data_IF_902839678714
#
_entry.id   IF_902839678714
#
_cell.length_a   1.000
_cell.length_b   1.000
_cell.length_c   1.000
_cell.angle_alpha   90.00
_cell.angle_beta   90.00
_cell.angle_gamma   90.00
#
_symmetry.space_group_name_H-M   'P 1'
#
loop_
_entity.id
_entity.type
_entity.pdbx_description
1 polymer ?
#
# COMPACT_ATOMS: atom_id res chain seq x y z
N UNK A 1 46.36 8.27 23.64
CA UNK A 1 45.53 8.84 22.72
C UNK A 1 45.07 10.49 23.56
N UNK A 2 45.30 11.51 22.78
CA UNK A 2 44.69 12.63 23.41
C UNK A 2 43.87 13.12 22.10
N UNK A 3 42.38 13.35 22.18
CA UNK A 3 41.35 13.83 21.31
C UNK A 3 41.37 15.28 21.54
N UNK A 4 41.57 15.54 20.86
CA UNK A 4 41.53 17.45 20.64
C UNK A 4 40.16 17.93 20.97
N UNK A 5 40.21 19.20 21.43
CA UNK A 5 38.62 19.81 22.33
C UNK A 5 37.70 19.85 20.89
N UNK A 6 38.50 20.07 19.54
CA UNK A 6 37.73 20.60 18.51
C UNK A 6 37.20 19.08 18.12
N UNK A 7 37.99 17.94 18.22
CA UNK A 7 37.01 16.81 17.26
C UNK A 7 36.36 16.11 18.48
N UNK A 8 36.38 16.36 19.78
CA UNK A 8 35.65 16.01 20.71
C UNK A 8 33.70 16.97 20.30
N UNK A 9 33.89 18.09 20.36
CA UNK A 9 32.86 19.17 19.61
C UNK A 9 32.14 18.86 18.42
N UNK A 10 33.38 18.50 17.39
CA UNK A 10 32.57 18.09 16.15
C UNK A 10 31.88 16.47 16.01
N UNK A 11 32.64 15.42 17.02
CA UNK A 11 31.63 14.52 17.04
C UNK A 11 30.45 14.74 17.76
N UNK A 12 30.34 15.34 18.65
CA UNK A 12 29.09 15.68 20.17
C UNK A 12 28.15 15.83 18.67
N UNK A 13 28.54 17.79 17.83
CA UNK A 13 27.41 17.95 17.08
C UNK A 13 27.31 16.67 15.97
N UNK A 14 27.71 16.31 15.33
CA UNK A 14 27.17 15.05 14.56
C UNK A 14 26.28 14.25 15.07
N UNK A 15 26.76 13.84 16.46
CA UNK A 15 25.35 12.84 17.08
C UNK A 15 24.81 13.77 17.39
N UNK A 16 24.22 14.93 17.48
CA UNK A 16 23.32 15.85 17.67
C UNK A 16 22.66 15.90 16.69
N UNK A 17 23.13 16.03 15.14
CA UNK A 17 22.36 16.65 14.13
C UNK A 17 21.91 14.76 13.68
N UNK A 18 22.45 13.75 14.12
CA UNK A 18 22.03 12.05 14.06
C UNK A 18 20.70 12.31 15.18
N UNK A 19 20.71 12.90 15.81
CA UNK A 19 19.57 12.48 17.13
C UNK A 19 18.65 13.32 16.62
N UNK A 20 18.61 14.78 16.09
CA UNK A 20 17.98 15.51 15.83
C UNK A 20 16.48 14.63 13.94
N UNK A 21 17.73 14.45 13.60
CA UNK A 21 17.17 13.43 12.08
C UNK A 21 16.08 12.87 12.26
N UNK A 22 16.16 12.13 13.55
CA UNK A 22 14.79 10.52 13.99
C UNK A 22 13.80 11.31 14.79
N UNK A 23 13.32 12.72 14.31
CA UNK A 23 12.41 13.15 15.61
C UNK A 23 11.08 13.56 13.50
N UNK A 24 11.43 13.57 12.63
CA UNK A 24 10.56 14.09 11.68
C UNK A 24 9.32 13.15 11.21
N UNK A 25 8.91 12.32 12.00
CA UNK A 25 7.78 11.02 11.36
C UNK A 25 6.38 10.95 12.27
N UNK A 26 6.39 12.11 13.56
CA UNK A 26 5.39 11.93 14.56
C UNK A 26 4.15 12.52 14.59
N UNK A 27 4.62 13.81 14.17
CA UNK A 27 4.07 14.97 14.11
C UNK A 27 2.43 14.83 13.39
N UNK A 28 2.32 14.20 12.44
CA UNK A 28 0.99 13.98 11.63
C UNK A 28 0.49 12.76 11.28
N UNK A 29 0.99 11.58 12.22
CA UNK A 29 0.02 10.27 12.73
C UNK A 29 -0.88 10.56 13.66
N UNK A 30 -1.27 11.50 14.73
CA UNK A 30 -2.53 11.46 15.36
C UNK A 30 -3.16 12.41 14.23
N UNK A 31 -4.63 12.22 14.24
CA UNK A 31 -5.92 12.44 13.51
C UNK A 31 -6.98 13.48 14.17
N UNK A 32 -7.11 14.40 14.03
CA UNK A 32 -8.05 14.80 14.49
C UNK A 32 -9.48 14.06 13.63
N UNK A 33 -10.95 14.40 14.36
CA UNK A 33 -12.02 13.99 13.69
C UNK A 33 -11.77 14.03 12.28
N UNK A 34 -12.22 14.87 12.28
CA UNK A 34 -12.85 15.77 10.57
C UNK A 34 -11.06 15.56 9.61
N UNK A 35 -9.80 15.44 10.01
CA UNK A 35 -8.56 14.72 9.17
C UNK A 35 -8.93 13.14 9.19
N UNK A 36 -9.71 12.50 10.12
CA UNK A 36 -9.95 11.06 9.86
C UNK A 36 -10.68 10.74 9.49
N UNK A 37 -12.38 11.42 9.11
CA UNK A 37 -13.04 11.47 8.14
C UNK A 37 -12.52 11.39 6.77
N UNK A 38 -12.20 12.44 6.52
CA UNK A 38 -11.26 13.25 5.16
C UNK A 38 -10.63 12.09 4.44
N UNK A 39 -9.94 11.41 5.54
CA UNK A 39 -8.63 10.64 5.11
C UNK A 39 -9.60 9.25 4.73
N UNK A 40 -10.30 8.64 5.69
CA UNK A 40 -11.43 7.64 5.38
C UNK A 40 -11.96 7.61 3.89
N UNK A 41 -12.85 8.54 3.68
CA UNK A 41 -13.31 8.87 2.35
C UNK A 41 -12.55 9.15 1.28
N UNK A 42 -11.02 9.63 1.37
CA UNK A 42 -10.23 9.54 0.30
C UNK A 42 -9.51 8.17 0.37
N UNK A 43 -9.32 7.12 1.10
CA UNK A 43 -9.10 5.71 0.89
C UNK A 43 -10.63 5.03 0.14
N UNK A 44 -11.26 5.01 0.84
CA UNK A 44 -13.09 4.83 0.34
C UNK A 44 -12.97 4.89 -1.21
N UNK A 45 -12.55 6.34 -1.42
CA UNK A 45 -13.00 6.54 -3.16
C UNK A 45 -11.65 6.12 -4.32
N UNK A 46 -10.51 5.84 -3.22
CA UNK A 46 -9.86 5.45 -4.07
C UNK A 46 -9.86 3.81 -4.69
N UNK A 47 -10.23 3.03 -3.46
CA UNK A 47 -10.46 1.55 -3.14
C UNK A 47 -11.79 1.49 -4.35
N UNK A 48 -12.93 2.16 -4.28
CA UNK A 48 -14.05 1.95 -5.05
C UNK A 48 -13.90 2.02 -6.56
N UNK A 49 -13.06 3.22 -6.64
CA UNK A 49 -12.67 3.07 -8.33
C UNK A 49 -11.91 2.04 -8.86
N UNK A 50 -11.02 1.77 -7.77
CA UNK A 50 -10.42 0.60 -8.19
C UNK A 50 -11.13 -0.75 -8.62
N UNK A 51 -12.03 -1.18 -7.65
CA UNK A 51 -13.07 -2.16 -7.69
C UNK A 51 -14.49 -2.16 -8.58
N UNK A 52 -14.92 -0.69 -9.06
CA UNK A 52 -15.52 -0.84 -9.71
C UNK A 52 -15.03 -0.84 -11.35
N UNK A 53 -13.68 0.03 -11.58
CA UNK A 53 -13.45 -0.77 -12.76
C UNK A 53 -13.18 -2.07 -13.48
N UNK A 54 -12.71 -2.97 -12.29
CA UNK A 54 -12.27 -4.83 -12.35
C UNK A 54 -14.00 -4.59 -12.52
N UNK A 55 -14.65 -4.63 -11.53
CA UNK A 55 -15.75 -5.16 -12.10
C UNK A 55 -16.99 -4.84 -13.35
N UNK A 56 -16.39 -3.44 -13.76
CA UNK A 56 -16.96 -3.33 -15.07
C UNK A 56 -16.45 -4.21 -15.94
N UNK A 57 -15.32 -3.91 -16.54
CA UNK A 57 -14.23 -5.07 -17.08
C UNK A 57 -14.63 -6.28 -16.96
N UNK A 58 -15.00 -6.83 -16.04
CA UNK A 58 -15.52 -8.18 -15.60
C UNK A 58 -17.09 -8.67 -16.18
N UNK A 59 -17.83 -7.98 -15.95
CA UNK A 59 -19.22 -7.21 -17.00
C UNK A 59 -19.11 -7.50 -18.10
N UNK A 60 -18.38 -6.62 -18.65
CA UNK A 60 -18.23 -6.56 -19.82
C UNK A 60 -17.80 -8.15 -20.65
N UNK A 61 -16.17 -8.79 -20.28
CA UNK A 61 -15.68 -9.57 -20.48
C UNK A 61 -17.30 -11.18 -20.66
N UNK A 62 -17.39 -10.94 -19.88
CA UNK A 62 -18.52 -12.05 -19.49
C UNK A 62 -19.58 -11.91 -20.40
N UNK A 63 -20.31 -10.80 -20.75
CA UNK A 63 -21.23 -10.61 -22.28
C UNK A 63 -20.59 -10.99 -23.01
N UNK A 64 -19.77 -10.70 -23.57
CA UNK A 64 -19.03 -10.80 -25.11
C UNK A 64 -17.91 -12.09 -25.10
N UNK A 65 -17.83 -12.64 -24.19
CA UNK A 65 -17.37 -13.97 -24.12
C UNK A 65 -18.66 -15.26 -24.48
N UNK A 66 -19.94 -14.75 -24.06
CA UNK A 66 -20.72 -15.61 -24.08
C UNK A 66 -21.57 -15.10 -25.60
N UNK A 67 -20.96 -14.08 -26.66
CA UNK A 67 -22.19 -13.67 -27.64
C UNK A 67 -21.88 -14.31 -28.58
N UNK A 68 -21.62 -13.83 -30.07
CA UNK A 68 -21.10 -13.67 -31.24
C UNK A 68 -19.43 -13.82 -31.58
N UNK A 69 -19.41 -14.39 -32.57
CA UNK A 69 -17.79 -14.45 -32.75
C UNK A 69 -17.66 -12.86 -33.36
N UNK A 70 -18.78 -12.02 -33.90
CA UNK A 70 -17.98 -10.68 -34.39
C UNK A 70 -18.06 -9.79 -32.80
N UNK A 71 -18.56 -9.99 -32.03
CA UNK A 71 -18.75 -9.05 -30.68
C UNK A 71 -17.42 -9.65 -29.39
N UNK A 72 -16.89 -11.28 -29.78
CA UNK A 72 -15.65 -11.44 -28.83
C UNK A 72 -14.50 -10.79 -30.41
N UNK A 73 -14.75 -10.70 -31.08
CA UNK A 73 -13.19 -9.37 -32.14
C UNK A 73 -13.34 -8.40 -31.78
N UNK A 74 -14.87 -7.79 -31.48
CA UNK A 74 -14.64 -6.29 -30.52
C UNK A 74 -13.85 -6.39 -29.75
N UNK A 75 -14.23 -7.27 -28.40
CA UNK A 75 -13.86 -7.41 -27.17
C UNK A 75 -12.25 -7.43 -27.43
N UNK A 76 -11.69 -8.16 -27.90
CA UNK A 76 -10.03 -8.82 -28.65
C UNK A 76 -9.67 -6.95 -28.51
N UNK A 77 -9.70 -6.76 -29.43
CA UNK A 77 -9.44 -5.12 -30.16
C UNK A 77 -9.50 -4.44 -29.06
N UNK A 78 -10.59 -4.14 -28.33
CA UNK A 78 -10.34 -2.79 -27.32
C UNK A 78 -10.00 -3.43 -26.01
N UNK A 79 -9.60 -4.65 -25.67
CA UNK A 79 -9.33 -4.96 -24.39
C UNK A 79 -7.67 -4.74 -24.09
N UNK A 80 -7.10 -4.18 -24.81
CA UNK A 80 -5.67 -3.79 -24.71
C UNK A 80 -5.83 -1.96 -24.07
N UNK A 81 -6.99 -1.46 -24.66
CA UNK A 81 -7.42 0.18 -23.96
C UNK A 81 -7.81 0.02 -22.36
N UNK A 82 -8.68 -1.39 -22.35
CA UNK A 82 -9.20 -0.91 -20.98
C UNK A 82 -8.19 -1.49 -19.86
N UNK A 83 -7.10 -2.51 -20.46
CA UNK A 83 -6.22 -3.16 -19.57
C UNK A 83 -5.16 -1.50 -19.53
N UNK A 84 -4.96 -0.88 -20.34
CA UNK A 84 -4.18 0.39 -20.72
C UNK A 84 -4.97 1.34 -19.14
N UNK A 85 -5.97 1.58 -18.63
CA UNK A 85 -7.21 2.25 -18.66
C UNK A 85 -6.88 2.25 -17.06
N UNK A 86 -7.21 0.82 -16.59
CA UNK A 86 -6.99 -0.06 -15.43
C UNK A 86 -5.46 0.39 -14.93
N UNK A 87 -4.60 -0.36 -15.92
CA UNK A 87 -2.86 0.40 -15.26
C UNK A 87 -2.53 1.92 -14.96
N UNK A 88 -3.20 2.71 -15.83
CA UNK A 88 -3.79 3.69 -15.42
C UNK A 88 -4.04 4.45 -13.99
N UNK A 89 -5.23 3.95 -13.73
CA UNK A 89 -5.83 4.01 -12.51
C UNK A 89 -5.19 3.19 -11.14
N UNK A 90 -4.44 2.12 -11.29
CA UNK A 90 -3.54 1.48 -10.69
C UNK A 90 -2.55 2.55 -9.87
N UNK A 91 -1.98 3.21 -11.41
CA UNK A 91 -0.87 4.09 -11.14
C UNK A 91 -0.61 4.89 -10.00
N UNK A 92 -2.42 6.02 -10.77
CA UNK A 92 -2.83 6.92 -9.48
C UNK A 92 -3.01 6.56 -8.69
N UNK A 93 -3.72 5.38 -7.77
CA UNK A 93 -4.30 5.30 -6.81
C UNK A 93 -3.05 4.90 -6.25
N UNK A 94 -1.97 4.25 -6.89
CA UNK A 94 -0.43 3.96 -5.95
C UNK A 94 0.00 5.37 -5.66
N UNK A 95 0.66 6.14 -6.37
CA UNK A 95 1.08 7.62 -6.29
C UNK A 95 0.29 7.85 -5.06
N UNK A 96 -1.04 8.38 -5.24
CA UNK A 96 -1.82 8.71 -4.26
C UNK A 96 -1.60 8.13 -2.85
N UNK A 97 -1.59 7.02 -2.76
CA UNK A 97 -1.43 5.97 -1.15
C UNK A 97 -0.13 6.12 -1.18
N UNK A 98 1.26 6.47 -1.74
CA UNK A 98 2.42 6.85 -1.42
C UNK A 98 2.38 8.46 -0.72
N UNK A 99 1.98 9.16 -1.42
CA UNK A 99 1.82 10.53 -1.34
C UNK A 99 1.13 10.35 0.56
N UNK A 100 -0.06 9.74 0.62
CA UNK A 100 -0.85 9.84 1.88
C UNK A 100 -0.04 8.99 3.44
N UNK A 101 0.66 7.93 2.62
CA UNK A 101 1.36 7.37 3.66
C UNK A 101 3.00 7.93 3.91
N UNK A 102 3.48 8.35 2.86
CA UNK A 102 4.77 9.46 3.30
C UNK A 102 4.50 10.91 4.37
N UNK A 103 3.25 11.20 4.19
CA UNK A 103 3.52 12.53 4.66
C UNK A 103 2.72 12.42 5.93
N UNK A 104 1.47 11.49 5.89
CA UNK A 104 0.94 11.05 7.64
C UNK A 104 0.56 9.86 7.85
N UNK A 105 1.63 8.85 7.17
CA UNK A 105 1.81 7.13 7.74
C UNK A 105 0.66 6.70 6.86
N UNK A 106 0.51 5.53 7.44
CA UNK A 106 -0.08 4.08 6.41
C UNK A 106 -1.62 4.20 7.46
N UNK A 107 -2.63 4.73 6.42
CA UNK A 107 -4.15 4.58 6.73
C UNK A 107 -4.49 3.02 7.52
N UNK A 108 -3.96 2.70 8.32
CA UNK A 108 -4.53 1.74 9.19
C UNK A 108 -6.14 1.15 9.85
N UNK A 109 -6.64 0.07 10.32
CA UNK A 109 -7.80 -0.20 10.49
C UNK A 109 -8.15 1.23 11.83
N UNK A 110 -6.68 0.92 12.61
CA UNK A 110 -7.19 1.84 13.91
C UNK A 110 -7.55 3.52 13.82
N UNK A 111 -6.49 3.67 12.80
CA UNK A 111 -6.29 5.05 12.62
C UNK A 111 -7.41 5.64 11.97
N UNK A 112 -8.09 4.89 11.24
CA UNK A 112 -9.44 5.25 10.18
C UNK A 112 -10.41 4.62 11.18
N UNK A 113 -10.54 4.29 12.04
CA UNK A 113 -11.69 4.23 13.20
C UNK A 113 -12.45 3.21 12.43
N UNK A 114 -12.14 2.32 11.82
CA UNK A 114 -12.90 1.19 10.79
C UNK A 114 -12.10 -0.27 11.30
N UNK A 115 -13.17 -1.61 10.86
CA UNK A 115 -12.79 -3.09 11.37
C UNK A 115 -11.59 -2.69 10.42
N UNK A 116 -11.64 -2.93 9.28
CA UNK A 116 -10.82 -3.44 8.09
C UNK A 116 -10.44 -2.07 7.44
N UNK A 117 -9.15 -1.86 6.99
CA UNK A 117 -8.45 -1.16 6.31
C UNK A 117 -8.29 -1.40 4.85
N UNK A 118 -8.80 -0.69 3.40
CA UNK A 118 -8.52 -0.99 2.15
C UNK A 118 -7.57 -0.69 1.98
N UNK A 119 -6.97 0.16 2.47
CA UNK A 119 -5.80 0.94 2.00
C UNK A 119 -4.60 -0.25 0.88
N UNK A 120 -4.11 -1.06 1.73
CA UNK A 120 -3.33 -2.31 1.71
C UNK A 120 -4.08 -3.49 0.15
N UNK A 121 -5.35 -2.67 -0.11
CA UNK A 121 -5.12 -3.56 -1.56
C UNK A 121 -4.87 -2.46 -2.49
N UNK A 122 -4.90 -1.83 -2.86
CA UNK A 122 -4.04 -0.28 -3.13
C UNK A 122 -3.28 -0.88 -3.99
N UNK A 123 -1.57 -0.83 -2.26
CA UNK A 123 -0.05 -1.37 -2.78
C UNK A 123 -0.82 -2.76 -3.53
N UNK A 124 -1.16 -3.54 -3.03
CA UNK A 124 -1.29 -4.63 -4.17
C UNK A 124 -1.69 -4.89 -5.19
N UNK A 125 -2.03 -3.54 -5.91
CA UNK A 125 -2.29 -3.62 -7.55
C UNK A 125 -1.28 -3.21 -7.90
N UNK A 126 -0.53 -2.68 -7.35
CA UNK A 126 0.28 -1.49 -7.79
C UNK A 126 0.91 -1.92 -9.16
N UNK A 127 1.59 -1.36 -10.33
CA UNK A 127 2.30 -1.58 -11.18
C UNK A 127 4.09 -1.89 -10.49
N UNK A 128 4.29 -2.52 -11.21
CA UNK A 128 5.80 -2.74 -10.92
C UNK A 128 6.96 -2.18 -10.56
N UNK A 129 7.10 -1.00 -11.15
CA UNK A 129 8.09 0.45 -11.04
C UNK A 129 7.43 1.16 -10.32
N UNK A 130 6.39 0.77 -9.29
CA UNK A 130 6.22 1.38 -7.99
C UNK A 130 6.79 0.45 -6.88
N UNK A 131 7.28 -0.92 -7.13
CA UNK A 131 7.70 -2.06 -6.05
C UNK A 131 8.90 -1.59 -5.19
N UNK A 132 9.75 -1.30 -5.55
CA UNK A 132 11.05 -0.68 -4.30
C UNK A 132 10.64 0.51 -3.59
N UNK A 133 9.97 1.59 -4.38
CA UNK A 133 9.33 2.60 -2.94
C UNK A 133 8.11 1.81 -2.03
N UNK A 134 7.44 1.25 -2.09
CA UNK A 134 6.50 0.42 -1.70
C UNK A 134 6.87 -0.40 -1.08
N UNK A 135 8.20 -1.63 -1.01
CA UNK A 135 9.34 -2.09 -0.14
C UNK A 135 9.42 -1.41 1.44
N UNK A 136 10.63 -0.20 0.43
CA UNK A 136 10.76 0.31 1.69
C UNK A 136 9.84 0.91 2.67
N UNK A 137 8.96 1.82 1.85
CA UNK A 137 7.56 2.42 2.57
C UNK A 137 6.98 1.60 3.67
N UNK A 138 6.76 0.31 3.18
CA UNK A 138 5.66 -0.58 4.12
C UNK A 138 6.57 -1.12 5.42
N UNK A 139 7.76 -1.52 5.15
CA UNK A 139 8.76 -1.92 6.58
C UNK A 139 9.00 -0.71 6.94
N UNK A 140 9.23 0.42 6.24
CA UNK A 140 8.75 1.79 7.61
C UNK A 140 8.36 1.68 8.55
N UNK A 141 6.69 1.85 7.71
CA UNK A 141 5.22 1.48 8.52
C UNK A 141 4.87 0.33 9.38
N UNK A 142 5.55 -0.50 9.11
CA UNK A 142 5.93 -1.31 9.61
C UNK A 142 6.39 -1.42 11.26
N UNK A 143 7.76 -1.18 11.40
CA UNK A 143 8.85 -0.83 12.05
C UNK A 143 8.19 0.20 12.81
N UNK A 144 7.54 1.33 12.61
CA UNK A 144 6.87 2.04 13.19
C UNK A 144 5.34 1.43 14.36
N UNK A 145 5.20 0.39 14.10
CA UNK A 145 3.78 -0.03 14.23
C UNK A 145 2.80 0.57 13.75
N UNK A 146 2.89 0.98 12.76
CA UNK A 146 1.45 1.59 11.88
C UNK A 146 1.12 0.72 10.87
N UNK A 147 1.69 -0.24 10.54
CA UNK A 147 1.01 -1.14 9.73
C UNK A 147 0.82 -2.91 10.79
N UNK A 148 0.01 -3.33 10.12
CA UNK A 148 -0.28 -4.82 10.53
C UNK A 148 0.87 -5.66 10.14
N UNK A 149 1.35 -6.91 10.51
CA UNK A 149 1.89 -7.92 9.91
C UNK A 149 0.90 -8.46 8.98
N UNK A 150 -0.62 -8.77 9.03
CA UNK A 150 -1.19 -9.02 7.48
C UNK A 150 -0.63 -8.48 6.66
N UNK A 151 -1.29 -6.95 6.74
CA UNK A 151 -1.15 -5.95 5.54
C UNK A 151 0.39 -6.01 5.12
N UNK A 152 1.33 -5.57 5.99
CA UNK A 152 2.59 -5.50 5.29
C UNK A 152 3.06 -6.91 4.52
N UNK A 153 2.71 -8.47 5.12
CA UNK A 153 2.75 -9.82 4.50
C UNK A 153 2.22 -10.05 2.76
N UNK A 154 0.98 -9.19 3.17
CA UNK A 154 0.36 -9.28 2.28
C UNK A 154 0.38 -8.65 0.66
N UNK A 155 1.10 -7.67 0.69
CA UNK A 155 1.32 -6.37 0.19
C UNK A 155 2.99 -7.18 -0.44
N UNK A 156 3.44 -6.96 0.33
CA UNK A 156 5.20 -8.49 0.20
C UNK A 156 4.92 -9.20 -0.69
N UNK A 157 3.73 -9.74 -0.76
CA UNK A 157 3.52 -11.62 -1.11
C UNK A 157 3.14 -10.96 -3.10
N UNK A 158 2.76 -9.62 -3.13
CA UNK A 158 2.32 -9.27 -4.12
C UNK A 158 3.30 -9.23 -4.83
N UNK A 159 4.11 -8.21 -4.69
CA UNK A 159 5.34 -7.60 -5.03
C UNK A 159 6.25 -7.89 -5.30
N UNK A 160 6.25 -9.54 -5.09
CA UNK A 160 7.39 -10.45 -4.93
C UNK A 160 7.12 -11.65 -5.91
N UNK A 161 5.99 -11.23 -6.27
CA UNK A 161 5.32 -12.01 -7.57
C UNK A 161 4.84 -13.36 -7.21
N UNK A 162 4.36 -13.23 -5.78
CA UNK A 162 3.43 -14.16 -5.11
C UNK A 162 4.40 -15.24 -5.42
N UNK A 163 5.23 -15.32 -4.81
CA UNK A 163 5.84 -16.88 -4.38
C UNK A 163 5.27 -17.44 -3.28
N UNK A 164 5.40 -18.75 -3.13
CA UNK A 164 4.39 -19.74 -2.17
C UNK A 164 3.17 -19.07 -1.64
N UNK A 165 2.78 -20.08 -0.89
CA UNK A 165 1.00 -19.48 -0.44
C UNK A 165 0.87 -17.73 0.07
N UNK A 166 -0.07 -17.38 -0.05
CA UNK A 166 -0.62 -15.83 0.10
C UNK A 166 -0.53 -16.25 2.26
N UNK A 167 -0.64 -15.02 2.91
CA UNK A 167 -0.26 -14.67 4.14
C UNK A 167 -2.09 -14.92 4.69
N UNK A 168 -2.34 -16.05 5.69
CA UNK A 168 -3.75 -15.57 5.92
C UNK A 168 -3.74 -14.89 7.79
N UNK A 169 -5.12 -14.39 7.59
CA UNK A 169 -5.09 -13.70 8.79
C UNK A 169 -6.41 -14.16 9.35
N UNK A 170 -6.16 -14.24 11.18
CA UNK A 170 -7.67 -14.24 11.73
C UNK A 170 -8.78 -13.43 12.02
N UNK A 171 -9.52 -13.04 11.79
CA UNK A 171 -10.76 -12.15 12.61
C UNK A 171 -10.04 -10.77 13.07
N UNK A 172 -8.99 -10.94 13.73
CA UNK A 172 -8.28 -10.02 14.31
C UNK A 172 -6.88 -9.33 13.53
N UNK A 173 -6.90 -10.18 11.94
CA UNK A 173 -5.48 -9.57 11.26
C UNK A 173 -4.62 -10.06 11.55
N UNK A 174 -4.56 -11.17 12.83
CA UNK A 174 -3.13 -11.77 13.06
C UNK A 174 -3.10 -13.27 12.06
N UNK A 175 -1.40 -13.28 11.59
CA UNK A 175 -1.00 -14.53 11.42
C UNK A 175 -1.57 -15.74 12.06
N UNK A 176 -2.18 -16.13 11.21
CA UNK A 176 -2.44 -18.06 11.36
C UNK A 176 -1.48 -18.64 10.26
N UNK A 177 -0.29 -19.32 11.39
CA UNK A 177 0.97 -20.30 11.10
C UNK A 177 0.17 -21.44 10.32
N UNK A 178 0.46 -21.58 9.08
CA UNK A 178 0.25 -22.99 8.78
C UNK A 178 0.78 -23.82 9.09
N UNK A 179 0.40 -24.38 10.11
CA UNK A 179 0.64 -26.32 10.35
C UNK A 179 1.89 -27.08 9.00
N UNK A 180 3.10 -26.60 8.83
CA UNK A 180 3.73 -27.28 7.78
C UNK A 180 3.40 -29.16 7.86
N UNK A 181 2.89 -29.41 6.69
CA UNK A 181 2.39 -30.89 6.81
C UNK A 181 3.69 -31.40 6.69
N UNK A 182 5.14 -32.28 7.36
CA UNK A 182 6.06 -32.56 6.92
C UNK A 182 5.99 -33.77 5.96
#
# INVERSE_FOLDING_TARGET
>A
MKISPLSFFLSVFFLLICLMSCHVSSKHYELNEDERIRLKASIDSLYDIDQKSRELLSRITKKYTSSDEQNKLLLKKNMASFVGLMRLNDSLNTLKLLEITKKYGFPNHKRLGVYKSKAYLIFVHSPRYFFSDIEELIEFEYKNNRMSYYERAYITWHIKGRLGSPPIADEKGNLIKRKTIK
#
